data_IF_252815742068
#
_entry.id   IF_252815742068
#
_cell.length_a   1.000
_cell.length_b   1.000
_cell.length_c   1.000
_cell.angle_alpha   90.00
_cell.angle_beta   90.00
_cell.angle_gamma   90.00
#
_symmetry.space_group_name_H-M   'P 1'
#
loop_
_entity.id
_entity.type
_entity.pdbx_description
1 polymer ?
#
# COMPACT_ATOMS: atom_id res chain seq x y z
N UNK A 1 -30.93 6.60 14.51
CA UNK A 1 -30.58 6.99 13.82
C UNK A 1 -28.89 6.93 13.90
N UNK A 2 -28.79 5.93 12.58
CA UNK A 2 -27.76 5.31 12.65
C UNK A 2 -27.32 4.87 10.68
N UNK A 3 -28.22 5.96 10.24
CA UNK A 3 -28.37 5.59 8.59
C UNK A 3 -27.13 6.72 8.26
N UNK A 4 -27.47 7.44 8.33
CA UNK A 4 -26.12 8.75 7.83
C UNK A 4 -24.36 8.33 8.25
N UNK A 5 -24.52 8.00 9.15
CA UNK A 5 -22.95 7.67 9.96
C UNK A 5 -22.26 6.63 8.99
N UNK A 6 -23.34 5.57 8.68
CA UNK A 6 -23.05 4.91 8.03
C UNK A 6 -22.48 4.75 6.71
N UNK A 7 -23.15 5.55 5.82
CA UNK A 7 -23.36 6.48 4.76
C UNK A 7 -22.64 6.78 4.07
N UNK A 8 -21.71 7.97 5.36
CA UNK A 8 -20.77 8.52 4.98
C UNK A 8 -19.53 8.06 5.24
N UNK A 9 -19.51 6.97 6.03
CA UNK A 9 -17.87 6.05 6.31
C UNK A 9 -17.92 4.70 4.83
N UNK A 10 -18.94 4.24 4.52
CA UNK A 10 -19.02 3.73 3.03
C UNK A 10 -18.48 4.74 1.57
N UNK A 11 -19.09 6.45 2.01
CA UNK A 11 -18.46 7.21 0.66
C UNK A 11 -17.25 7.34 0.76
N UNK A 12 -17.19 7.58 1.73
CA UNK A 12 -15.29 7.70 2.06
C UNK A 12 -14.61 6.81 1.61
N UNK A 13 -14.75 5.76 1.64
CA UNK A 13 -14.17 4.47 1.65
C UNK A 13 -14.03 4.58 0.14
N UNK A 14 -15.21 4.06 -0.26
CA UNK A 14 -15.22 4.57 -2.03
C UNK A 14 -14.50 5.41 -2.43
N UNK A 15 -14.69 6.81 -2.39
CA UNK A 15 -13.85 7.57 -2.61
C UNK A 15 -12.07 6.98 -2.61
N UNK A 16 -11.56 6.94 -1.49
CA UNK A 16 -10.23 6.76 -1.19
C UNK A 16 -10.02 5.31 -2.30
N UNK A 17 -10.81 4.91 -2.33
CA UNK A 17 -10.58 3.29 -3.35
C UNK A 17 -10.64 3.78 -5.25
N UNK A 18 -11.03 4.46 -4.66
CA UNK A 18 -11.27 5.24 -6.25
C UNK A 18 -9.80 6.06 -6.57
N UNK A 19 -9.98 6.87 -5.86
CA UNK A 19 -8.37 7.88 -5.84
C UNK A 19 -7.17 6.97 -6.12
N UNK A 20 -6.86 5.44 -5.16
CA UNK A 20 -6.36 4.69 -5.32
C UNK A 20 -5.74 3.75 -6.70
N UNK A 21 -6.66 3.35 -7.23
CA UNK A 21 -6.98 2.63 -8.20
C UNK A 21 -6.79 3.48 -9.51
N UNK A 22 -7.37 5.20 -9.27
CA UNK A 22 -6.74 5.64 -10.28
C UNK A 22 -5.03 6.23 -10.73
N UNK A 23 -4.41 6.11 -9.32
CA UNK A 23 -2.92 6.23 -9.03
C UNK A 23 -2.58 5.45 -10.10
N UNK A 24 -3.24 3.93 -9.18
CA UNK A 24 -2.26 2.85 -9.96
C UNK A 24 -2.60 3.01 -11.64
N UNK A 25 -3.56 3.35 -12.08
CA UNK A 25 -3.99 3.20 -13.72
C UNK A 25 -3.18 4.39 -14.19
N UNK A 26 -2.99 5.84 -13.69
CA UNK A 26 -1.92 6.33 -13.90
C UNK A 26 -0.39 6.21 -14.13
N UNK A 27 -0.20 5.39 -13.47
CA UNK A 27 1.17 4.70 -13.04
C UNK A 27 1.89 3.67 -13.81
N UNK A 28 0.30 2.98 -14.41
CA UNK A 28 0.86 1.92 -15.51
C UNK A 28 1.05 3.23 -17.09
N UNK A 29 0.04 4.14 -17.26
CA UNK A 29 0.29 4.36 -18.45
C UNK A 29 1.86 5.47 -18.12
N UNK A 30 2.01 5.85 -17.51
CA UNK A 30 3.95 6.52 -17.27
C UNK A 30 4.77 5.38 -17.17
N UNK A 31 4.18 4.34 -16.89
CA UNK A 31 5.57 2.58 -17.35
C UNK A 31 5.60 2.70 -18.88
N UNK A 32 4.40 2.78 -19.40
CA UNK A 32 3.71 2.14 -20.87
C UNK A 32 4.47 3.17 -21.83
N UNK A 33 4.99 3.98 -21.90
CA UNK A 33 5.15 5.19 -22.30
C UNK A 33 6.16 4.98 -23.27
N UNK A 34 7.23 4.32 -23.70
CA UNK A 34 8.21 4.32 -24.51
C UNK A 34 7.77 4.07 -25.58
N UNK A 35 6.97 6.14 -26.04
CA UNK A 35 6.71 6.95 -27.47
C UNK A 35 8.20 6.40 -27.98
N UNK A 36 8.17 5.75 -29.26
CA UNK A 36 8.47 5.13 -30.38
C UNK A 36 7.92 6.33 -31.45
N UNK A 37 8.85 7.40 -31.92
CA UNK A 37 8.01 8.29 -33.09
C UNK A 37 8.60 7.22 -33.98
N UNK A 38 7.36 7.73 -35.47
CA UNK A 38 8.10 6.99 -37.01
C UNK A 38 9.20 6.71 -37.14
N UNK A 39 10.02 7.71 -36.18
CA UNK A 39 11.40 7.82 -36.79
C UNK A 39 12.37 7.07 -36.12
N UNK A 40 11.81 6.41 -34.95
CA UNK A 40 12.91 5.58 -34.17
C UNK A 40 13.53 6.14 -33.07
N UNK A 41 12.95 7.29 -32.79
CA UNK A 41 13.59 8.22 -31.67
C UNK A 41 12.65 7.77 -30.34
N UNK A 42 13.48 8.06 -29.62
CA UNK A 42 12.86 8.16 -27.98
C UNK A 42 12.50 9.74 -27.60
N UNK A 43 11.07 9.95 -27.56
CA UNK A 43 10.83 11.12 -27.49
C UNK A 43 10.86 10.97 -25.54
N UNK A 44 11.67 12.17 -25.11
CA UNK A 44 11.32 12.60 -23.60
C UNK A 44 9.74 12.63 -23.54
N UNK A 45 9.63 11.86 -22.60
CA UNK A 45 8.29 12.08 -22.08
C UNK A 45 8.10 13.21 -20.82
N UNK A 46 6.88 13.95 -21.13
CA UNK A 46 6.71 14.86 -20.43
C UNK A 46 7.32 14.68 -19.25
N UNK A 47 8.13 15.49 -18.68
CA UNK A 47 8.27 15.56 -16.71
C UNK A 47 7.62 15.60 -15.95
N UNK A 48 7.57 14.21 -15.62
CA UNK A 48 5.93 14.39 -14.82
C UNK A 48 6.72 15.07 -13.53
N UNK A 49 5.25 15.98 -12.68
CA UNK A 49 5.44 16.95 -11.77
C UNK A 49 5.51 16.15 -10.35
N UNK A 50 7.02 16.53 -9.36
CA UNK A 50 7.61 15.98 -8.76
C UNK A 50 6.66 15.17 -7.72
N UNK A 51 5.77 15.28 -7.43
CA UNK A 51 4.77 14.89 -6.10
C UNK A 51 4.21 13.31 -6.78
N UNK A 52 4.01 13.56 -8.40
CA UNK A 52 3.63 12.33 -9.07
C UNK A 52 4.76 11.16 -9.33
N UNK A 53 5.82 12.05 -9.58
CA UNK A 53 7.41 10.64 -9.65
C UNK A 53 7.62 9.90 -8.32
N UNK A 54 6.98 10.94 -7.28
CA UNK A 54 7.66 10.38 -5.86
C UNK A 54 6.11 9.24 -5.46
N UNK A 55 5.15 9.42 -6.08
CA UNK A 55 4.36 8.37 -6.14
C UNK A 55 3.87 7.32 -6.82
N UNK A 56 4.53 7.31 -7.87
CA UNK A 56 5.17 6.40 -9.11
C UNK A 56 6.49 5.76 -8.39
N UNK A 57 7.17 6.14 -7.92
CA UNK A 57 8.15 5.19 -7.51
C UNK A 57 7.75 4.10 -6.42
N UNK A 58 6.86 4.82 -5.88
CA UNK A 58 6.54 4.29 -4.07
C UNK A 58 5.65 3.24 -4.76
N UNK A 59 4.62 3.03 -5.82
CA UNK A 59 3.77 1.91 -6.25
C UNK A 59 4.61 0.87 -7.10
N UNK A 60 6.00 1.40 -8.37
CA UNK A 60 6.29 0.67 -8.55
C UNK A 60 7.46 -0.13 -7.11
N UNK A 61 7.92 -0.13 -6.36
CA UNK A 61 8.83 -0.43 -5.31
C UNK A 61 7.40 -1.56 -4.67
N UNK A 62 6.34 -1.43 -4.21
CA UNK A 62 5.46 -1.71 -3.71
C UNK A 62 5.46 -3.49 -4.42
N UNK A 63 5.07 -2.82 -5.86
CA UNK A 63 5.17 -3.97 -6.79
C UNK A 63 6.25 -5.17 -6.87
N UNK A 64 7.11 -4.63 -7.13
CA UNK A 64 8.54 -4.79 -6.73
C UNK A 64 8.53 -5.77 -5.67
N UNK A 65 8.65 -5.43 -4.32
CA UNK A 65 8.71 -5.56 -2.89
C UNK A 65 7.47 -7.03 -2.61
N UNK A 66 6.36 -7.19 -3.38
CA UNK A 66 5.39 -8.19 -3.21
C UNK A 66 6.19 -9.16 -3.14
N UNK A 67 6.51 -10.09 -3.86
CA UNK A 67 7.32 -11.38 -3.78
C UNK A 67 8.35 -11.79 -2.20
N UNK A 68 8.51 -10.77 -1.87
CA UNK A 68 9.53 -10.65 -0.67
C UNK A 68 8.76 -10.75 0.46
N UNK A 69 7.89 -9.83 0.32
CA UNK A 69 6.90 -9.41 1.24
C UNK A 69 5.66 -10.86 1.51
N UNK A 70 5.49 -11.40 0.71
CA UNK A 70 4.42 -12.68 0.73
C UNK A 70 5.44 -13.67 1.29
N UNK A 71 6.78 -13.87 1.13
CA UNK A 71 7.72 -14.81 1.66
C UNK A 71 7.75 -14.77 3.05
N UNK A 72 7.94 -13.70 3.39
CA UNK A 72 8.09 -13.70 4.88
C UNK A 72 6.64 -13.38 5.81
N UNK A 73 5.68 -13.04 5.12
CA UNK A 73 4.40 -13.10 5.39
C UNK A 73 3.64 -14.51 5.43
N UNK A 74 3.63 -15.50 4.55
CA UNK A 74 3.77 -16.80 4.66
C UNK A 74 4.55 -17.90 6.01
N UNK A 75 5.86 -17.42 6.14
CA UNK A 75 6.81 -17.75 7.81
C UNK A 75 5.94 -17.15 8.45
N UNK A 76 5.00 -16.10 8.58
CA UNK A 76 4.96 -16.04 9.96
C UNK A 76 5.95 -14.83 10.27
N UNK A 77 6.70 -14.13 9.63
CA UNK A 77 7.16 -13.80 10.36
C UNK A 77 7.28 -11.90 9.81
N UNK A 78 6.53 -11.79 9.88
CA UNK A 78 6.06 -10.29 8.95
C UNK A 78 4.56 -10.56 8.79
N UNK A 79 3.98 -9.22 9.32
CA UNK A 79 2.23 -9.06 9.40
C UNK A 79 1.73 -8.03 8.96
N UNK A 80 0.54 -7.71 8.19
CA UNK A 80 -0.19 -6.94 8.04
C UNK A 80 -0.39 -5.89 9.33
N UNK A 81 -0.15 -4.93 9.72
CA UNK A 81 -0.79 -4.04 10.94
C UNK A 81 -2.08 -3.17 10.97
N UNK A 82 -2.30 -2.49 11.77
CA UNK A 82 -3.81 -2.15 11.96
C UNK A 82 -3.70 -0.80 11.57
N UNK A 83 -2.17 -0.32 10.94
CA UNK A 83 -2.37 1.35 10.21
C UNK A 83 -1.65 1.46 8.55
N UNK A 84 -2.25 0.10 8.05
CA UNK A 84 -1.97 -0.26 6.60
C UNK A 84 -0.67 -0.72 6.36
N UNK A 85 0.68 -0.63 7.75
CA UNK A 85 1.92 -1.07 6.96
C UNK A 85 2.29 -2.34 7.27
N UNK A 86 2.92 -3.03 7.74
CA UNK A 86 4.14 -4.56 7.94
C UNK A 86 4.59 -3.82 9.26
N UNK A 87 4.84 -5.17 9.63
CA UNK A 87 5.55 -5.28 11.14
C UNK A 87 6.37 -6.23 11.08
N UNK A 88 7.88 -6.55 12.31
CA UNK A 88 8.28 -7.80 12.14
C UNK A 88 7.88 -7.97 13.41
N UNK A 89 7.15 -9.63 13.55
CA UNK A 89 7.03 -10.36 14.22
C UNK A 89 7.86 -11.19 15.04
N UNK A 90 8.38 -11.98 14.43
CA UNK A 90 9.26 -12.89 14.68
C UNK A 90 11.24 -12.65 14.07
N UNK A 91 11.69 -11.96 14.72
CA UNK A 91 12.93 -11.67 14.11
C UNK A 91 14.21 -12.63 14.36
N UNK A 92 14.11 -13.39 15.61
CA UNK A 92 14.50 -14.41 15.41
C UNK A 92 14.79 -16.19 14.77
N UNK A 93 13.52 -15.47 13.84
CA UNK A 93 13.23 -16.57 12.21
C UNK A 93 13.90 -15.96 11.38
N UNK A 94 14.34 -14.86 11.43
CA UNK A 94 15.36 -13.79 9.90
C UNK A 94 16.49 -15.00 10.13
N UNK A 95 17.33 -15.34 8.45
CA UNK A 95 18.82 -15.80 9.01
C UNK A 95 19.30 -14.16 8.94
N UNK A 96 20.29 -14.48 9.96
CA UNK A 96 21.32 -13.36 10.27
C UNK A 96 21.90 -12.77 8.82
N UNK A 97 22.69 -13.84 8.24
CA UNK A 97 22.87 -12.88 6.92
C UNK A 97 21.64 -11.94 5.85
N UNK A 98 19.99 -12.57 6.16
CA UNK A 98 18.82 -11.76 5.81
C UNK A 98 18.48 -10.69 6.67
N UNK A 99 18.97 -10.27 7.73
CA UNK A 99 18.55 -9.53 8.58
C UNK A 99 18.12 -8.14 7.70
N UNK A 100 19.31 -7.37 7.63
CA UNK A 100 19.10 -5.98 7.20
C UNK A 100 18.49 -6.23 5.78
N UNK A 101 18.26 -7.01 4.96
CA UNK A 101 17.79 -7.24 3.61
C UNK A 101 16.02 -6.81 4.28
N UNK A 102 15.64 -7.59 5.26
CA UNK A 102 14.23 -7.98 6.12
C UNK A 102 14.26 -6.50 6.56
N UNK A 103 15.02 -5.94 7.55
CA UNK A 103 14.45 -4.67 8.28
C UNK A 103 14.29 -3.60 7.08
N UNK A 104 15.23 -3.66 5.83
CA UNK A 104 15.27 -2.38 4.90
C UNK A 104 13.73 -2.33 3.96
N UNK A 105 13.81 -4.03 3.39
CA UNK A 105 11.70 -4.31 3.13
C UNK A 105 11.26 -3.94 4.07
N UNK A 106 10.77 -4.07 5.33
CA UNK A 106 9.66 -3.33 5.91
C UNK A 106 9.91 -1.83 6.01
N UNK A 107 10.95 -1.02 6.39
CA UNK A 107 11.05 0.12 6.00
C UNK A 107 10.89 0.71 4.96
N UNK A 108 11.27 0.10 3.92
CA UNK A 108 11.19 0.95 2.31
C UNK A 108 9.28 0.33 2.02
N UNK A 109 8.63 -0.69 2.32
CA UNK A 109 7.24 -0.66 2.18
C UNK A 109 6.46 0.11 2.61
N UNK A 110 6.93 0.33 3.95
CA UNK A 110 5.87 1.21 5.14
C UNK A 110 6.23 2.25 4.71
N UNK A 111 7.00 3.22 4.35
CA UNK A 111 7.45 4.75 3.83
C UNK A 111 6.79 4.57 2.53
N UNK A 112 6.72 3.80 0.99
CA UNK A 112 5.80 3.51 0.31
C UNK A 112 4.19 3.60 0.28
N UNK A 113 3.99 3.02 0.94
CA UNK A 113 2.28 3.14 1.42
C UNK A 113 2.19 4.22 2.36
N UNK A 114 2.81 4.83 3.29
CA UNK A 114 2.74 5.64 3.42
C UNK A 114 2.49 6.92 2.13
N UNK A 115 3.56 7.13 1.59
CA UNK A 115 3.76 7.98 0.37
C UNK A 115 2.40 8.13 -0.53
N UNK A 116 1.67 6.54 -0.46
CA UNK A 116 0.67 6.45 -1.24
C UNK A 116 -0.58 6.99 -0.73
N UNK A 117 -0.92 6.59 0.69
CA UNK A 117 -1.80 7.39 1.51
C UNK A 117 -1.74 9.01 1.43
N UNK A 118 -0.97 9.16 1.78
CA UNK A 118 -0.43 10.66 1.96
C UNK A 118 -0.49 11.34 0.51
N UNK A 119 -0.73 10.73 -0.76
CA UNK A 119 -0.79 11.13 -2.38
C UNK A 119 -2.88 11.23 -2.28
N UNK A 120 -3.04 10.46 -1.36
CA UNK A 120 -4.47 9.74 -1.72
C UNK A 120 -5.11 11.41 -1.13
N UNK A 121 -4.91 11.76 -0.18
CA UNK A 121 -5.20 12.71 0.60
C UNK A 121 -5.09 14.12 -0.27
N UNK A 122 -3.82 14.17 -0.65
CA UNK A 122 -3.40 15.42 -1.26
C UNK A 122 -4.26 15.47 -2.57
N UNK A 123 -4.72 14.44 -3.65
CA UNK A 123 -5.54 14.21 -4.56
C UNK A 123 -7.12 14.18 -4.39
N UNK A 124 -7.22 13.90 -3.70
CA UNK A 124 -9.24 14.25 -2.93
C UNK A 124 -9.33 15.81 -2.84
N UNK A 125 -10.44 15.86 -3.41
CA UNK A 125 -10.79 17.12 -2.79
C UNK A 125 -11.61 17.45 -1.80
N UNK A 126 -12.14 16.08 -1.54
CA UNK A 126 -12.73 15.92 -0.21
C UNK A 126 -12.01 15.38 1.35
N UNK A 127 -10.83 15.04 0.85
CA UNK A 127 -9.91 14.70 1.66
C UNK A 127 -9.16 15.88 2.97
N UNK A 128 -8.86 15.87 3.93
CA UNK A 128 -7.65 16.63 4.43
C UNK A 128 -6.66 15.93 5.13
N UNK A 129 -5.72 16.40 5.74
CA UNK A 129 -4.45 15.97 6.13
C UNK A 129 -5.21 15.52 7.95
N UNK A 130 -6.18 15.99 8.25
CA UNK A 130 -6.60 15.57 9.56
C UNK A 130 -7.29 14.00 9.45
N UNK A 131 -7.64 13.26 8.27
CA UNK A 131 -8.35 12.08 8.00
C UNK A 131 -7.19 10.95 7.55
N UNK A 132 -5.76 11.34 7.85
CA UNK A 132 -4.52 10.30 7.54
C UNK A 132 -5.21 9.39 8.50
N UNK A 133 -5.16 9.18 9.71
CA UNK A 133 -5.40 8.00 10.44
C UNK A 133 -6.76 7.20 10.09
N UNK A 134 -7.76 7.92 9.95
CA UNK A 134 -8.90 6.79 8.92
C UNK A 134 -8.54 6.26 7.67
N UNK A 135 -7.53 7.28 6.68
CA UNK A 135 -7.56 6.64 5.92
C UNK A 135 -6.24 5.23 6.25
N UNK A 136 -5.27 5.25 6.99
CA UNK A 136 -4.34 4.21 7.71
C UNK A 136 -5.36 3.12 7.88
N UNK A 137 -6.15 3.10 8.67
CA UNK A 137 -7.61 1.82 9.30
C UNK A 137 -8.07 1.42 8.24
N UNK A 138 -8.34 2.22 7.02
CA UNK A 138 -9.15 1.37 5.80
C UNK A 138 -8.04 1.10 5.13
N UNK A 139 -6.33 1.42 4.71
CA UNK A 139 -5.54 0.44 4.08
C UNK A 139 -5.27 -0.74 5.35
N UNK A 140 -5.51 -1.18 6.66
CA UNK A 140 -5.21 -1.74 7.13
C UNK A 140 -6.21 -3.03 7.13
N UNK A 141 -7.89 -2.64 6.85
CA UNK A 141 -8.80 -3.20 6.64
C UNK A 141 -8.43 -3.86 5.09
N UNK A 142 -7.95 -3.34 3.93
CA UNK A 142 -7.68 -3.77 2.96
C UNK A 142 -6.75 -4.53 2.36
N UNK A 143 -5.66 -4.59 3.38
CA UNK A 143 -4.63 -5.56 3.63
C UNK A 143 -5.00 -6.77 4.44
N UNK A 144 -5.64 -6.73 5.25
CA UNK A 144 -6.52 -7.57 6.39
C UNK A 144 -7.25 -8.50 5.48
N UNK A 145 -8.14 -8.01 4.59
CA UNK A 145 -9.25 -8.64 3.73
C UNK A 145 -8.34 -9.55 2.02
N UNK A 146 -7.41 -8.83 1.95
CA UNK A 146 -6.11 -9.60 0.95
C UNK A 146 -4.82 -10.41 1.61
N UNK A 147 -5.41 -10.34 2.63
CA UNK A 147 -4.28 -11.39 3.43
C UNK A 147 -4.42 -13.07 3.00
N UNK A 148 -3.38 -13.49 2.89
CA UNK A 148 -3.89 -15.05 2.63
C UNK A 148 -4.13 -15.68 3.99
N UNK A 149 -4.57 -17.25 3.85
CA UNK A 149 -4.59 -18.02 4.74
C UNK A 149 -3.31 -18.54 5.46
N UNK A 150 -3.55 -18.08 6.93
CA UNK A 150 -2.96 -18.39 7.77
C UNK A 150 -1.80 -17.37 8.24
N UNK A 151 -1.42 -15.70 7.45
CA UNK A 151 -0.99 -14.95 7.13
C UNK A 151 -1.33 -14.01 8.80
N UNK A 152 -0.36 -13.50 9.46
CA UNK A 152 -0.53 -12.88 10.30
C UNK A 152 -1.39 -11.35 10.12
N UNK A 153 -2.31 -11.00 10.92
CA UNK A 153 -2.77 -9.81 10.72
C UNK A 153 -3.29 -9.26 12.17
N UNK A 154 -2.86 -7.79 12.19
CA UNK A 154 -3.56 -6.94 13.19
C UNK A 154 -5.25 -6.44 13.61
N UNK A 155 -5.75 -6.83 14.52
CA UNK A 155 -6.91 -6.13 14.94
C UNK A 155 -7.01 -4.88 15.11
N UNK A 156 -8.11 -4.09 14.94
CA UNK A 156 -8.12 -2.76 14.75
C UNK A 156 -7.96 -2.36 16.95
N UNK A 157 -8.31 -3.60 17.82
CA UNK A 157 -7.58 -3.14 18.99
C UNK A 157 -6.78 -3.49 19.37
N UNK A 158 -5.73 -4.12 18.22
CA UNK A 158 -4.03 -4.32 18.37
C UNK A 158 -4.05 -5.33 18.74
N UNK A 159 -4.79 -6.24 18.43
CA UNK A 159 -4.58 -8.09 18.86
C UNK A 159 -4.43 -8.64 17.37
N UNK A 160 -2.93 -9.03 17.10
CA UNK A 160 -2.80 -10.01 16.64
C UNK A 160 -3.08 -11.37 16.37
N UNK A 161 -3.46 -12.23 14.91
CA UNK A 161 -4.59 -13.23 14.69
C UNK A 161 -3.48 -13.22 13.41
N UNK A 162 -4.22 -14.87 13.27
CA UNK A 162 -3.92 -15.29 11.92
C UNK A 162 -5.34 -15.26 10.93
N UNK A 163 -5.07 -15.06 9.50
CA UNK A 163 -6.04 -14.59 9.11
C UNK A 163 -6.64 -16.21 8.68
N UNK A 164 -7.89 -16.30 9.29
CA UNK A 164 -8.39 -17.61 9.21
C UNK A 164 -8.71 -17.99 7.63
N UNK A 165 -8.84 -19.27 7.17
CA UNK A 165 -9.31 -19.60 6.19
C UNK A 165 -11.14 -18.68 6.16
N UNK A 166 -11.21 -18.23 5.41
CA UNK A 166 -13.05 -17.90 5.56
C UNK A 166 -13.58 -18.60 4.71
N UNK A 167 -14.22 -19.89 4.98
CA UNK A 167 -15.00 -20.77 4.12
C UNK A 167 -15.25 -20.35 2.93
#
# INVERSE_FOLDING_TARGET
>A
MGVTVVDERTALENQVLGTYQELNQQVMLVASVRYIDPKGKLKQTQELPPGKKDVVRALQRVSFNKDDLNRYKSLGIIGENNEGGVTLLEPEKVQPDDRAFVENLIKEENEDRLAIMSRIIETNETLTPSELPRVHKMFAALNRDKALKGERIQMDNGTWTQKDATP
#
